data_IF_621441707048
#
_entry.id   IF_621441707048
#
_cell.length_a   1.000
_cell.length_b   1.000
_cell.length_c   1.000
_cell.angle_alpha   90.00
_cell.angle_beta   90.00
_cell.angle_gamma   90.00
#
_symmetry.space_group_name_H-M   'P 1'
#
loop_
_entity.id
_entity.type
_entity.pdbx_description
1 polymer ?
#
# COMPACT_ATOMS: atom_id res chain seq x y z
N UNK A 1 1.49 -4.39 29.79
CA UNK A 1 2.76 -4.60 29.11
C UNK A 1 3.78 -5.70 29.13
N UNK A 2 3.60 -6.69 30.31
CA UNK A 2 4.21 -7.73 30.65
C UNK A 2 3.98 -9.09 29.05
N UNK A 3 3.18 -8.67 28.96
CA UNK A 3 2.46 -9.53 27.48
C UNK A 3 3.31 -8.99 26.16
N UNK A 4 3.78 -7.74 25.78
CA UNK A 4 4.22 -6.98 25.35
C UNK A 4 5.82 -7.09 25.13
N UNK A 5 6.63 -7.26 25.81
CA UNK A 5 8.19 -7.59 26.35
C UNK A 5 8.34 -9.42 25.85
N UNK A 6 7.46 -10.11 26.54
CA UNK A 6 7.55 -11.85 25.53
C UNK A 6 7.55 -11.77 23.96
N UNK A 7 6.59 -11.27 23.43
CA UNK A 7 6.14 -11.15 22.17
C UNK A 7 7.70 -10.37 21.32
N UNK A 8 8.25 -9.61 22.03
CA UNK A 8 9.24 -8.64 21.48
C UNK A 8 10.80 -9.68 21.29
N UNK A 9 10.53 -10.37 22.21
CA UNK A 9 11.98 -11.60 21.92
C UNK A 9 11.99 -12.26 20.70
N UNK A 10 11.08 -12.48 20.46
CA UNK A 10 10.76 -13.99 19.33
C UNK A 10 11.76 -13.67 17.89
N UNK A 11 11.65 -12.15 17.69
CA UNK A 11 12.33 -11.88 16.45
C UNK A 11 13.44 -11.48 16.59
N UNK A 12 14.08 -10.74 17.52
CA UNK A 12 15.58 -10.59 18.00
C UNK A 12 16.19 -12.41 18.31
N UNK A 13 15.53 -13.10 19.07
CA UNK A 13 16.09 -14.75 19.43
C UNK A 13 16.04 -15.35 17.65
N UNK A 14 15.16 -14.56 16.73
CA UNK A 14 14.99 -16.00 15.70
C UNK A 14 16.62 -15.09 14.52
N UNK A 15 16.44 -14.30 14.76
CA UNK A 15 17.56 -13.67 13.82
C UNK A 15 19.28 -13.84 14.52
N UNK A 16 19.24 -13.97 15.60
CA UNK A 16 20.42 -14.25 16.58
C UNK A 16 20.83 -15.75 16.15
N UNK A 17 19.34 -16.76 16.20
CA UNK A 17 19.54 -18.17 15.86
C UNK A 17 20.16 -18.28 14.35
N UNK A 18 19.87 -17.25 13.77
CA UNK A 18 19.78 -17.24 12.17
C UNK A 18 21.37 -17.11 12.21
N UNK A 19 22.21 -16.37 12.75
CA UNK A 19 23.52 -16.04 12.52
C UNK A 19 24.47 -17.18 13.22
N UNK A 20 23.39 -17.79 14.15
CA UNK A 20 24.35 -19.65 14.54
C UNK A 20 23.84 -20.78 13.75
N UNK A 21 22.71 -20.57 13.16
CA UNK A 21 22.57 -21.94 12.19
C UNK A 21 23.80 -22.39 11.03
N UNK A 22 24.16 -23.75 11.37
CA UNK A 22 25.41 -24.34 10.34
C UNK A 22 24.58 -24.85 9.22
N UNK A 23 23.16 -25.63 9.48
CA UNK A 23 22.52 -26.46 8.54
C UNK A 23 21.40 -25.28 7.76
N UNK A 24 20.52 -26.12 6.87
CA UNK A 24 19.68 -25.33 6.03
C UNK A 24 18.05 -25.86 6.78
N UNK A 25 18.74 -27.16 7.75
CA UNK A 25 17.27 -27.44 8.69
C UNK A 25 16.89 -26.56 9.51
N UNK A 26 18.14 -26.11 9.65
CA UNK A 26 17.78 -24.74 11.10
C UNK A 26 17.35 -23.23 10.70
N UNK A 27 18.25 -22.76 9.47
CA UNK A 27 17.44 -21.84 8.99
C UNK A 27 15.45 -22.16 8.51
N UNK A 28 15.44 -23.38 7.93
CA UNK A 28 14.06 -23.58 7.46
C UNK A 28 13.69 -23.52 8.47
N UNK A 29 13.98 -23.96 9.77
CA UNK A 29 13.08 -24.10 10.97
C UNK A 29 12.38 -22.53 11.34
N UNK A 30 13.81 -21.46 11.72
CA UNK A 30 13.63 -20.45 12.42
C UNK A 30 13.06 -19.67 11.07
N UNK A 31 12.66 -19.92 9.83
CA UNK A 31 12.17 -19.22 8.65
C UNK A 31 10.33 -19.16 8.81
N UNK A 32 10.34 -20.44 8.92
CA UNK A 32 9.01 -21.42 9.16
C UNK A 32 8.29 -20.72 10.58
N UNK A 33 8.94 -20.63 12.13
CA UNK A 33 8.65 -20.09 13.13
C UNK A 33 8.57 -18.57 13.17
N UNK A 34 9.36 -17.89 12.56
CA UNK A 34 9.41 -16.41 12.00
C UNK A 34 7.61 -16.08 11.60
N UNK A 35 7.63 -16.95 10.06
CA UNK A 35 6.13 -16.84 9.63
C UNK A 35 4.85 -17.07 10.30
N UNK A 36 5.02 -18.05 11.06
CA UNK A 36 3.88 -18.77 12.01
C UNK A 36 3.55 -17.81 13.63
N UNK A 37 4.70 -16.57 13.42
CA UNK A 37 3.92 -15.64 14.11
C UNK A 37 3.46 -14.08 13.90
N UNK A 38 3.39 -14.48 12.44
CA UNK A 38 3.00 -13.10 11.84
C UNK A 38 1.80 -12.96 11.94
N UNK A 39 0.76 -13.50 11.91
CA UNK A 39 -0.99 -13.82 11.89
C UNK A 39 -1.35 -13.15 13.83
N UNK A 40 -0.68 -13.52 14.60
CA UNK A 40 -1.01 -13.51 15.45
C UNK A 40 -0.30 -11.62 16.06
N UNK A 41 0.63 -11.58 15.69
CA UNK A 41 1.41 -10.33 16.22
C UNK A 41 0.46 -9.06 14.81
N UNK A 42 -0.06 -9.52 13.72
CA UNK A 42 -1.39 -8.84 12.84
C UNK A 42 -2.32 -8.89 13.50
N UNK A 43 -2.92 -9.51 14.15
CA UNK A 43 -4.17 -9.66 14.92
C UNK A 43 -4.42 -8.79 16.08
N UNK A 44 -3.23 -8.89 16.59
CA UNK A 44 -2.73 -8.41 18.18
C UNK A 44 -2.29 -6.57 18.26
N UNK A 45 -2.34 -6.11 17.01
CA UNK A 45 -1.91 -4.91 16.87
C UNK A 45 -3.57 -4.14 15.99
N UNK A 46 -3.57 -3.00 17.02
CA UNK A 46 -5.11 -1.68 17.05
C UNK A 46 -4.70 -1.28 16.01
N UNK A 47 -5.66 -1.13 15.28
CA UNK A 47 -5.30 -0.43 14.12
C UNK A 47 -6.74 0.33 12.67
N UNK A 48 -7.29 0.76 13.80
CA UNK A 48 -8.77 1.07 13.62
C UNK A 48 -9.46 2.09 12.27
N UNK A 49 -8.22 2.67 12.27
CA UNK A 49 -8.51 3.75 11.03
C UNK A 49 -8.13 3.19 9.89
N UNK A 50 -7.12 2.43 10.09
CA UNK A 50 -6.47 1.36 9.01
C UNK A 50 -8.03 0.33 8.25
N UNK A 51 -8.06 -0.53 9.45
CA UNK A 51 -8.91 -1.06 9.41
C UNK A 51 -11.02 -0.13 8.80
N UNK A 52 -10.65 0.57 9.09
CA UNK A 52 -11.94 1.83 8.29
C UNK A 52 -11.35 1.93 6.74
N UNK A 53 -10.41 2.44 6.32
CA UNK A 53 -10.42 2.42 5.14
C UNK A 53 -10.18 1.37 3.82
N UNK A 54 -9.71 0.28 4.81
CA UNK A 54 -9.80 -1.26 3.90
C UNK A 54 -11.23 -1.75 3.93
N UNK A 55 -12.10 -0.96 4.90
CA UNK A 55 -13.47 -1.60 4.77
C UNK A 55 -14.52 -0.30 3.65
N UNK A 56 -14.29 0.83 3.51
CA UNK A 56 -14.61 1.91 2.87
C UNK A 56 -13.90 1.35 1.29
N UNK A 57 -12.62 1.05 0.74
CA UNK A 57 -12.17 0.42 -0.17
C UNK A 57 -12.65 -1.12 -0.37
N UNK A 58 -12.92 -1.58 0.09
CA UNK A 58 -13.78 -2.95 -0.30
C UNK A 58 -15.38 -2.33 -0.63
N UNK A 59 -15.85 -1.43 0.39
CA UNK A 59 -17.28 -0.94 -0.50
C UNK A 59 -17.12 -0.45 -1.30
N UNK A 60 -16.33 0.12 -1.57
CA UNK A 60 -16.14 0.81 -3.04
C UNK A 60 -16.18 0.16 -4.10
N UNK A 61 -14.41 -0.66 -4.37
CA UNK A 61 -14.73 -1.70 -5.11
C UNK A 61 -15.79 -2.57 -5.31
N UNK A 62 -16.38 -3.24 -4.33
CA UNK A 62 -17.50 -4.05 -4.64
C UNK A 62 -18.89 -3.07 -5.45
N UNK A 63 -19.06 -1.82 -5.17
CA UNK A 63 -19.97 -1.13 -6.08
C UNK A 63 -19.64 -1.16 -7.29
N UNK A 64 -18.05 -0.44 -7.18
CA UNK A 64 -17.45 -0.60 -8.87
C UNK A 64 -18.18 -1.61 -9.95
N UNK A 65 -17.33 -2.75 -8.53
CA UNK A 65 -17.79 -4.33 -9.70
C UNK A 65 -19.41 -4.40 -9.94
N UNK A 66 -20.45 -3.97 -8.71
CA UNK A 66 -22.00 -4.38 -9.10
C UNK A 66 -22.12 -3.34 -10.56
N UNK A 67 -21.72 -2.51 -10.57
CA UNK A 67 -22.01 -1.13 -11.27
C UNK A 67 -21.43 -1.48 -13.11
N UNK A 68 -20.03 -1.94 -13.06
CA UNK A 68 -20.18 -2.71 -14.31
C UNK A 68 -20.70 -3.66 -14.50
N UNK A 69 -21.41 -4.95 -13.96
CA UNK A 69 -21.84 -5.71 -13.91
C UNK A 69 -23.20 -5.36 -14.47
N UNK A 70 -23.81 -4.21 -14.04
CA UNK A 70 -25.17 -3.92 -14.37
C UNK A 70 -24.63 -3.04 -15.73
N UNK A 71 -24.12 -2.24 -16.18
CA UNK A 71 -23.61 -1.81 -17.22
C UNK A 71 -23.35 -2.81 -18.41
N UNK A 72 -22.56 -3.60 -18.38
CA UNK A 72 -22.35 -4.91 -19.01
C UNK A 72 -23.10 -5.85 -19.19
N UNK A 73 -24.84 -5.85 -18.77
CA UNK A 73 -25.81 -6.77 -18.90
C UNK A 73 -25.48 -8.09 -18.77
N UNK A 74 -24.40 -8.49 -18.12
CA UNK A 74 -23.70 -9.80 -18.92
C UNK A 74 -22.87 -10.52 -17.95
N UNK A 75 -23.73 -10.82 -16.47
CA UNK A 75 -23.47 -11.37 -15.31
C UNK A 75 -22.21 -12.55 -14.79
N UNK A 76 -22.75 -13.50 -15.91
CA UNK A 76 -21.42 -14.49 -15.96
C UNK A 76 -20.20 -13.83 -16.20
N UNK A 77 -20.25 -13.54 -18.12
CA UNK A 77 -18.90 -12.65 -18.50
C UNK A 77 -18.29 -11.74 -18.22
N UNK A 78 -19.17 -10.99 -17.18
CA UNK A 78 -18.60 -9.58 -16.33
C UNK A 78 -18.18 -9.97 -15.17
N UNK A 79 -18.57 -11.13 -14.65
CA UNK A 79 -17.88 -11.44 -12.88
C UNK A 79 -16.31 -12.10 -14.10
N UNK A 80 -16.71 -13.54 -14.75
CA UNK A 80 -15.06 -13.63 -15.44
C UNK A 80 -13.98 -12.63 -15.81
N UNK A 81 -14.35 -11.39 -16.51
CA UNK A 81 -13.43 -10.52 -16.59
C UNK A 81 -13.22 -10.05 -15.86
N UNK A 82 -13.80 -9.29 -14.39
CA UNK A 82 -13.26 -8.73 -13.41
C UNK A 82 -11.92 -9.68 -12.42
N UNK A 83 -12.46 -11.22 -12.60
CA UNK A 83 -11.46 -12.00 -11.90
C UNK A 83 -10.51 -12.26 -12.49
N UNK A 84 -10.20 -12.22 -13.91
CA UNK A 84 -9.32 -12.27 -14.74
C UNK A 84 -8.60 -11.58 -15.52
N UNK A 85 -8.75 -10.35 -15.64
CA UNK A 85 -8.59 -9.00 -16.22
C UNK A 85 -7.84 -8.33 -15.23
N UNK A 86 -6.58 -7.93 -15.56
CA UNK A 86 -5.91 -7.04 -15.00
C UNK A 86 -6.14 -5.47 -14.69
N UNK A 87 -7.08 -4.94 -15.43
CA UNK A 87 -7.52 -3.93 -15.97
C UNK A 87 -9.26 -3.65 -16.20
N UNK A 88 -9.58 -4.60 -15.79
CA UNK A 88 -11.29 -5.09 -16.18
C UNK A 88 -12.28 -3.42 -15.94
N UNK A 89 -11.51 -2.95 -14.62
CA UNK A 89 -12.77 -1.82 -14.19
C UNK A 89 -11.85 -0.28 -14.61
N UNK A 90 -11.01 -0.63 -15.47
CA UNK A 90 -10.31 1.14 -15.91
C UNK A 90 -11.27 1.79 -16.82
N UNK A 91 -11.96 1.15 -17.66
CA UNK A 91 -12.88 2.11 -18.53
C UNK A 91 -14.30 2.28 -17.81
N UNK A 92 -14.39 1.77 -16.97
CA UNK A 92 -15.26 2.06 -15.89
C UNK A 92 -15.12 3.51 -14.78
N UNK A 93 -13.95 3.35 -14.54
CA UNK A 93 -12.83 4.52 -13.46
C UNK A 93 -12.87 5.64 -14.78
N UNK A 94 -12.51 5.44 -15.70
CA UNK A 94 -12.24 6.58 -16.61
C UNK A 94 -13.62 7.17 -16.71
N UNK A 95 -14.34 6.40 -17.37
CA UNK A 95 -15.91 6.86 -17.45
C UNK A 95 -16.36 7.66 -16.33
N UNK A 96 -16.46 7.43 -14.90
CA UNK A 96 -16.70 8.04 -13.91
C UNK A 96 -15.76 9.20 -13.73
N UNK A 97 -14.50 9.18 -14.00
CA UNK A 97 -13.74 10.82 -14.22
C UNK A 97 -14.27 11.44 -14.83
N UNK A 98 -14.77 10.95 -15.70
CA UNK A 98 -14.97 12.40 -16.98
C UNK A 98 -16.60 12.48 -17.01
N UNK A 99 -17.33 11.55 -16.73
CA UNK A 99 -18.85 11.98 -16.32
C UNK A 99 -19.34 12.12 -15.07
N UNK A 100 -18.90 11.70 -13.85
CA UNK A 100 -19.35 12.03 -12.91
C UNK A 100 -18.02 12.31 -11.94
N UNK A 101 -17.05 13.67 -12.49
CA UNK A 101 -15.92 13.34 -11.69
C UNK A 101 -16.04 14.11 -10.59
N UNK A 102 -17.17 14.79 -10.17
CA UNK A 102 -17.73 14.95 -8.78
C UNK A 102 -17.73 14.11 -7.72
N UNK A 103 -17.85 12.71 -7.89
CA UNK A 103 -18.57 11.28 -7.41
C UNK A 103 -16.41 10.93 -7.39
N UNK A 104 -16.02 10.56 -8.54
CA UNK A 104 -14.77 10.00 -8.61
C UNK A 104 -13.94 10.86 -7.95
N UNK A 105 -13.82 12.00 -7.83
CA UNK A 105 -12.22 12.61 -7.48
C UNK A 105 -12.59 12.16 -5.48
N UNK A 106 -13.58 12.18 -4.99
CA UNK A 106 -13.69 12.00 -3.49
C UNK A 106 -13.31 10.34 -3.58
N UNK A 107 -13.25 9.51 -4.26
CA UNK A 107 -13.42 8.01 -4.25
C UNK A 107 -11.77 7.57 -4.99
N UNK A 108 -10.83 8.54 -5.33
CA UNK A 108 -10.07 8.16 -6.41
C UNK A 108 -9.62 7.17 -5.62
N UNK A 109 -8.93 7.37 -4.26
CA UNK A 109 -8.48 6.14 -3.47
C UNK A 109 -8.88 4.86 -3.38
N UNK A 110 -10.18 5.21 -3.38
CA UNK A 110 -10.83 3.67 -3.33
C UNK A 110 -11.32 2.74 -4.86
N UNK A 111 -11.15 3.14 -5.23
CA UNK A 111 -11.49 3.10 -7.09
C UNK A 111 -10.61 1.99 -7.34
N UNK A 112 -10.28 1.07 -8.00
CA UNK A 112 -9.49 0.18 -8.59
C UNK A 112 -9.94 -0.21 -9.89
N UNK A 113 -8.58 -0.37 -10.88
CA UNK A 113 -8.63 -1.01 -12.05
C UNK A 113 -8.84 -2.53 -12.07
N UNK A 114 -9.00 -2.82 -11.24
CA UNK A 114 -9.22 -4.76 -11.15
C UNK A 114 -8.80 -5.25 -9.73
N UNK A 115 -9.18 -6.75 -9.70
CA UNK A 115 -8.92 -7.45 -8.42
C UNK A 115 -7.31 -7.56 -8.00
N UNK A 116 -6.58 -7.67 -8.73
CA UNK A 116 -5.39 -7.98 -8.53
C UNK A 116 -4.51 -6.52 -8.29
N UNK A 117 -4.95 -5.70 -8.39
CA UNK A 117 -4.75 -4.27 -7.56
C UNK A 117 -5.27 -3.76 -6.33
N UNK A 118 -6.58 -4.30 -6.82
CA UNK A 118 -7.08 -4.23 -5.32
C UNK A 118 -6.42 -5.25 -3.73
N UNK A 119 -6.62 -6.63 -4.39
CA UNK A 119 -6.16 -7.03 -3.27
C UNK A 119 -4.57 -6.74 -2.62
N UNK A 120 -3.98 -6.63 -3.45
CA UNK A 120 -2.39 -5.81 -3.41
C UNK A 120 -2.65 -4.85 -2.60
N UNK A 121 -3.64 -3.95 -2.69
CA UNK A 121 -3.78 -2.79 -1.74
C UNK A 121 -3.96 -2.26 -0.68
N UNK A 122 -5.04 -3.72 -0.47
CA UNK A 122 -5.53 -4.13 1.02
C UNK A 122 -4.68 -4.75 1.61
N UNK A 123 -3.72 -5.82 1.10
CA UNK A 123 -2.88 -6.57 2.13
C UNK A 123 -1.87 -5.53 2.62
N UNK A 124 -1.00 -4.53 1.44
CA UNK A 124 -0.34 -4.08 1.89
C UNK A 124 -0.48 -3.04 2.58
N UNK A 125 -1.81 -2.58 2.92
CA UNK A 125 -2.04 -1.22 3.44
C UNK A 125 -2.57 -2.09 4.94
N UNK A 126 -3.03 -3.09 5.16
CA UNK A 126 -3.32 -3.66 6.14
C UNK A 126 -2.18 -3.69 6.80
N UNK A 127 -0.75 -4.43 6.02
CA UNK A 127 0.51 -4.42 6.61
C UNK A 127 1.42 -3.69 7.43
N UNK A 128 1.19 -2.34 6.55
CA UNK A 128 1.89 -1.12 6.88
C UNK A 128 0.91 -0.42 7.90
N UNK A 129 -0.57 -0.19 7.62
CA UNK A 129 -0.86 0.55 8.36
C UNK A 129 -0.99 0.17 9.82
N UNK A 130 -0.54 -1.58 10.10
CA UNK A 130 -0.83 -2.36 11.59
C UNK A 130 0.57 -1.87 11.67
N UNK A 131 1.49 -1.47 11.12
CA UNK A 131 2.98 -1.60 11.54
C UNK A 131 2.99 0.09 12.30
N UNK A 132 2.24 0.83 11.75
CA UNK A 132 2.58 2.48 11.55
C UNK A 132 1.50 3.08 12.74
N UNK A 133 0.09 2.42 12.33
CA UNK A 133 -1.21 3.38 12.93
C UNK A 133 -0.64 3.85 14.35
N UNK A 134 -0.39 2.69 15.03
CA UNK A 134 0.02 2.58 16.57
C UNK A 134 0.98 3.60 17.27
N UNK A 135 1.32 3.79 16.15
CA UNK A 135 2.85 4.93 16.61
C UNK A 135 2.34 6.15 16.44
N UNK A 136 1.21 6.14 16.04
CA UNK A 136 0.90 7.52 16.11
C UNK A 136 -0.82 8.40 16.79
N UNK A 137 -1.17 9.04 16.91
CA UNK A 137 -1.98 10.19 17.55
C UNK A 137 -3.44 9.98 16.51
N UNK A 138 -4.27 8.97 16.28
CA UNK A 138 -5.29 9.12 15.19
C UNK A 138 -5.61 10.09 14.30
N UNK A 139 -5.25 11.31 14.45
CA UNK A 139 -6.12 12.54 14.16
C UNK A 139 -4.60 12.65 13.21
N UNK A 140 -2.98 12.34 13.59
CA UNK A 140 -1.79 12.58 12.68
C UNK A 140 -2.27 11.74 11.40
N UNK A 141 -2.72 10.53 11.43
CA UNK A 141 -2.22 9.33 10.69
C UNK A 141 -3.58 9.77 9.76
N UNK A 142 -4.90 9.96 10.18
CA UNK A 142 -5.82 10.18 9.09
C UNK A 142 -5.53 11.96 8.26
N UNK A 143 -4.94 12.37 9.00
CA UNK A 143 -4.62 14.06 8.39
C UNK A 143 -2.94 13.26 7.07
N UNK A 144 -2.43 12.46 8.07
CA UNK A 144 -1.66 12.19 6.70
C UNK A 144 -1.88 11.32 5.52
N UNK A 145 -3.23 10.28 5.70
CA UNK A 145 -3.91 10.31 4.68
C UNK A 145 -4.63 10.95 3.90
N UNK A 146 -5.32 12.19 4.42
CA UNK A 146 -5.82 13.24 3.90
C UNK A 146 -5.06 14.02 2.77
N UNK A 147 -3.67 14.24 3.63
CA UNK A 147 -2.98 15.22 2.81
C UNK A 147 -1.92 14.15 1.62
N UNK A 148 -1.82 13.06 1.40
CA UNK A 148 -1.58 11.97 0.89
C UNK A 148 -2.49 12.51 -0.57
N UNK A 149 -4.04 11.98 -0.31
CA UNK A 149 -4.75 12.22 -1.27
C UNK A 149 -5.50 13.35 -2.06
N UNK A 150 -5.12 14.52 -1.25
CA UNK A 150 -5.26 15.64 -1.72
C UNK A 150 -3.83 16.61 -2.69
N UNK A 151 -2.74 15.73 -2.08
CA UNK A 151 -1.39 16.33 -2.29
C UNK A 151 -1.11 15.17 -3.78
N UNK A 152 -1.06 14.12 -3.74
CA UNK A 152 -0.70 13.18 -4.47
C UNK A 152 -1.49 12.92 -6.15
N UNK A 153 -2.82 12.56 -5.39
CA UNK A 153 -3.73 12.37 -6.83
C UNK A 153 -3.59 13.26 -7.82
N UNK A 154 -3.90 14.97 -7.04
CA UNK A 154 -4.22 15.81 -8.15
C UNK A 154 -3.06 15.68 -8.92
N UNK A 155 -1.47 15.36 -8.55
CA UNK A 155 -0.49 15.70 -9.30
C UNK A 155 -0.66 14.29 -10.49
N UNK A 156 -0.51 13.32 -10.24
CA UNK A 156 -0.68 11.77 -10.81
C UNK A 156 -1.70 12.36 -11.47
N UNK A 157 -2.71 13.37 -11.68
CA UNK A 157 -3.85 13.13 -12.41
C UNK A 157 -3.12 14.51 -13.26
N UNK A 158 -2.33 15.30 -12.79
CA UNK A 158 -1.69 16.21 -14.01
C UNK A 158 -1.01 15.28 -14.88
N UNK A 159 -0.13 14.72 -14.33
CA UNK A 159 0.87 14.46 -14.90
C UNK A 159 0.30 13.54 -16.31
N UNK A 160 -0.68 12.47 -15.73
CA UNK A 160 -1.80 11.29 -16.46
C UNK A 160 -1.86 12.15 -18.16
N UNK A 161 -2.97 13.60 -17.41
CA UNK A 161 -3.32 14.29 -18.26
C UNK A 161 -2.30 14.52 -19.60
N UNK A 162 -1.43 15.18 -19.12
CA UNK A 162 0.06 15.55 -19.75
C UNK A 162 0.18 14.50 -20.81
N UNK A 163 0.18 13.51 -20.77
CA UNK A 163 0.53 12.44 -21.21
C UNK A 163 0.08 11.19 -21.76
N UNK A 164 -1.72 11.93 -21.73
CA UNK A 164 -2.31 10.47 -22.12
C UNK A 164 -3.68 11.58 -22.91
N UNK A 165 -4.40 11.11 -23.64
CA UNK A 165 -5.61 11.53 -24.38
C UNK A 165 -6.57 11.55 -23.23
N UNK A 166 -7.45 12.80 -23.12
CA UNK A 166 -8.40 12.97 -22.47
C UNK A 166 -9.27 12.02 -21.48
N UNK A 167 -9.88 11.36 -22.81
CA UNK A 167 -10.47 10.00 -22.08
C UNK A 167 -10.18 8.96 -20.76
N UNK A 168 -8.89 8.89 -21.54
CA UNK A 168 -7.90 7.95 -20.55
C UNK A 168 -7.16 8.13 -18.83
N UNK A 169 -7.83 8.96 -18.41
CA UNK A 169 -7.22 9.58 -17.36
C UNK A 169 -8.34 9.09 -15.97
N UNK A 170 -7.79 8.17 -15.33
CA UNK A 170 -8.25 7.09 -14.40
C UNK A 170 -7.15 7.28 -13.31
N UNK A 171 -7.20 8.20 -12.70
CA UNK A 171 -6.50 8.29 -11.23
C UNK A 171 -7.10 7.56 -9.79
N UNK A 172 -6.59 6.15 -9.55
CA UNK A 172 -7.05 5.64 -8.46
C UNK A 172 -6.43 4.69 -7.72
N UNK A 173 -6.80 3.68 -6.88
CA UNK A 173 -6.45 3.36 -5.23
C UNK A 173 -5.36 3.99 -4.76
N UNK A 174 -5.77 3.47 -3.27
CA UNK A 174 -4.54 3.65 -2.00
C UNK A 174 -3.05 3.16 -1.95
N UNK A 175 -2.82 3.44 -3.41
CA UNK A 175 -1.06 2.54 -3.41
C UNK A 175 -0.14 3.98 -2.91
N UNK A 176 -0.24 4.99 -3.22
CA UNK A 176 0.00 6.04 -2.92
C UNK A 176 0.18 6.78 -1.47
N UNK A 177 -0.62 6.22 -0.73
CA UNK A 177 -0.51 5.89 1.08
C UNK A 177 -0.04 4.86 1.57
N UNK A 178 -0.31 3.56 0.69
CA UNK A 178 0.95 2.37 0.64
C UNK A 178 2.07 2.87 0.74
N UNK A 179 2.44 3.28 -0.54
CA UNK A 179 3.87 3.39 -0.61
C UNK A 179 4.81 4.69 0.47
N UNK A 180 3.85 5.39 0.96
CA UNK A 180 4.09 6.13 1.89
C UNK A 180 4.73 5.90 2.77
N UNK A 181 3.31 4.82 3.71
CA UNK A 181 3.69 4.00 4.94
C UNK A 181 4.80 2.80 4.77
N UNK A 182 5.21 2.59 3.23
CA UNK A 182 6.22 1.30 3.25
C UNK A 182 7.47 2.45 3.38
N UNK A 183 7.60 3.45 2.69
CA UNK A 183 8.98 4.06 2.88
C UNK A 183 9.04 4.59 4.46
N UNK A 184 8.31 5.36 5.08
CA UNK A 184 8.30 5.04 6.09
C UNK A 184 8.60 4.45 6.86
N UNK A 185 8.01 2.84 6.69
CA UNK A 185 7.65 1.79 8.04
C UNK A 185 9.80 1.31 7.35
N UNK A 186 10.42 1.48 6.32
CA UNK A 186 12.13 1.43 6.35
C UNK A 186 13.06 1.97 6.77
N UNK A 187 12.55 3.78 7.07
CA UNK A 187 13.18 4.07 7.54
C UNK A 187 13.02 4.35 8.98
N UNK A 188 11.60 3.83 9.41
CA UNK A 188 11.50 4.05 10.78
C UNK A 188 12.31 2.69 11.63
N UNK A 189 11.98 1.47 10.76
CA UNK A 189 12.83 0.44 11.32
C UNK A 189 13.91 0.10 11.10
N UNK A 190 14.66 0.81 10.25
CA UNK A 190 16.20 1.02 9.83
C UNK A 190 16.75 1.84 11.04
N UNK A 191 16.27 3.12 11.19
CA UNK A 191 16.37 3.71 12.68
C UNK A 191 16.64 3.55 13.96
N UNK A 192 15.33 2.07 14.28
CA UNK A 192 15.26 1.87 15.65
C UNK A 192 16.31 0.40 16.10
N UNK A 193 16.80 0.48 16.91
CA UNK A 193 17.74 -0.47 17.78
C UNK A 193 16.96 -2.01 17.40
N UNK A 194 15.68 -2.21 17.54
CA UNK A 194 14.77 -3.60 18.01
C UNK A 194 13.50 -2.93 16.98
N UNK A 195 13.43 -4.39 16.18
CA UNK A 195 12.18 -4.32 15.69
C UNK A 195 11.61 -5.77 15.96
N UNK A 196 10.37 -5.96 15.38
CA UNK A 196 9.45 -7.54 15.38
C UNK A 196 9.47 -7.87 14.55
N UNK A 197 9.04 -9.10 14.15
CA UNK A 197 8.76 -9.86 12.90
C UNK A 197 8.13 -9.28 11.47
N UNK A 198 6.66 -8.69 12.55
CA UNK A 198 5.99 -8.49 10.96
C UNK A 198 7.05 -6.57 10.86
N UNK A 199 7.53 -5.74 11.43
CA UNK A 199 8.11 -5.09 11.70
C UNK A 199 9.13 -4.98 10.28
N UNK A 200 10.14 -6.31 10.75
CA UNK A 200 11.53 -6.68 9.31
C UNK A 200 10.40 -7.07 7.89
N UNK A 201 9.24 -7.89 8.09
CA UNK A 201 8.70 -8.15 6.90
C UNK A 201 8.21 -6.46 6.38
N UNK A 202 7.51 -5.88 7.09
CA UNK A 202 7.40 -4.74 6.46
C UNK A 202 8.50 -3.88 5.91
N UNK A 203 9.52 -3.79 6.71
CA UNK A 203 11.02 -2.83 5.76
C UNK A 203 11.02 -4.16 5.06
N UNK A 204 11.06 -5.63 4.33
CA UNK A 204 11.72 -6.66 3.33
C UNK A 204 10.28 -5.64 1.99
N UNK A 205 9.16 -5.61 2.29
CA UNK A 205 8.00 -5.39 1.48
C UNK A 205 8.02 -3.62 0.83
N UNK A 206 8.79 -2.69 1.97
CA UNK A 206 8.85 -1.58 1.88
C UNK A 206 10.24 -1.34 0.86
N UNK A 207 11.31 -2.06 1.44
CA UNK A 207 12.76 -1.88 0.47
C UNK A 207 12.25 -2.53 -0.83
N UNK A 208 11.42 -3.49 -1.13
CA UNK A 208 10.97 -3.90 -2.65
C UNK A 208 10.16 -2.64 -3.70
N UNK A 209 9.63 -2.11 -2.57
CA UNK A 209 8.49 -1.05 -2.90
C UNK A 209 9.50 0.44 -3.04
N UNK A 210 10.11 0.59 -2.58
CA UNK A 210 11.42 1.20 -2.91
C UNK A 210 12.09 0.84 -4.50
N UNK A 211 12.91 -0.60 -4.48
CA UNK A 211 13.76 -0.75 -5.82
C UNK A 211 12.69 -0.61 -6.89
N UNK A 212 11.08 -1.18 -6.79
CA UNK A 212 10.58 -0.93 -7.83
C UNK A 212 10.38 0.99 -8.80
N UNK A 213 9.96 1.65 -7.57
CA UNK A 213 10.29 2.93 -8.04
C UNK A 213 11.17 3.31 -8.73
N UNK A 214 12.58 3.09 -8.10
CA UNK A 214 14.21 3.25 -8.72
C UNK A 214 13.64 2.59 -10.16
N UNK A 215 13.40 1.29 -10.08
CA UNK A 215 13.59 0.42 -11.84
C UNK A 215 12.92 1.14 -12.35
N UNK A 216 11.35 1.71 -12.02
CA UNK A 216 10.58 2.48 -13.02
C UNK A 216 11.04 4.05 -13.26
N UNK A 217 11.57 4.61 -12.16
CA UNK A 217 12.64 6.35 -12.52
C UNK A 217 13.70 5.59 -13.78
N UNK A 218 14.24 5.17 -13.53
CA UNK A 218 15.29 4.34 -13.95
C UNK A 218 14.86 4.21 -15.75
N UNK A 219 14.19 3.54 -15.92
CA UNK A 219 13.90 3.16 -17.11
C UNK A 219 12.67 4.26 -17.37
N UNK A 220 12.08 5.15 -17.05
CA UNK A 220 11.72 5.70 -17.45
C UNK A 220 13.01 7.42 -18.09
N UNK A 221 14.05 7.09 -17.68
CA UNK A 221 15.24 7.91 -17.56
C UNK A 221 15.70 7.45 -18.83
N UNK A 222 15.78 6.11 -19.32
CA UNK A 222 16.43 5.27 -20.31
C UNK A 222 15.80 5.64 -21.36
N UNK A 223 14.30 5.37 -21.66
CA UNK A 223 13.52 5.91 -22.55
C UNK A 223 13.19 7.20 -22.99
N UNK A 224 13.67 8.05 -22.19
CA UNK A 224 12.78 9.47 -22.33
C UNK A 224 11.55 9.71 -22.20
N UNK A 225 10.65 9.14 -21.34
CA UNK A 225 9.24 9.06 -21.17
C UNK A 225 9.10 8.83 -19.73
N UNK A 226 7.59 9.22 -19.36
CA UNK A 226 7.25 9.41 -18.28
C UNK A 226 6.34 8.18 -18.05
N UNK A 227 6.22 7.49 -18.49
CA UNK A 227 4.87 6.54 -18.94
C UNK A 227 5.07 5.31 -18.07
N UNK A 228 6.67 4.49 -17.71
CA UNK A 228 7.15 3.87 -17.29
C UNK A 228 6.76 4.29 -16.03
N UNK A 229 6.90 5.00 -15.56
CA UNK A 229 6.71 6.16 -13.95
C UNK A 229 5.41 5.92 -13.33
N UNK A 230 5.53 5.38 -12.31
CA UNK A 230 3.73 5.46 -11.28
C UNK A 230 4.19 6.62 -10.25
N UNK A 231 3.57 7.67 -10.51
CA UNK A 231 3.46 8.99 -10.13
C UNK A 231 3.04 9.35 -8.61
N UNK A 232 2.12 8.27 -8.67
CA UNK A 232 1.84 8.18 -7.83
C UNK A 232 2.25 7.31 -6.15
N UNK A 233 2.98 6.39 -6.73
CA UNK A 233 3.80 5.84 -5.77
C UNK A 233 4.86 6.56 -5.78
N UNK A 234 5.76 6.91 -6.74
CA UNK A 234 7.07 7.95 -6.43
C UNK A 234 6.73 9.09 -5.10
N UNK A 235 5.38 10.06 -5.83
CA UNK A 235 4.67 11.09 -4.44
C UNK A 235 4.58 10.51 -3.10
N UNK A 236 3.76 9.42 -3.07
CA UNK A 236 3.59 8.74 -1.69
C UNK A 236 4.86 8.44 -1.44
N UNK A 237 5.77 7.67 -1.70
CA UNK A 237 6.93 7.53 -1.54
C UNK A 237 7.48 8.70 -0.57
N UNK A 238 7.50 10.11 -1.73
CA UNK A 238 8.71 11.16 -1.19
C UNK A 238 7.65 11.70 0.22
N UNK A 239 6.10 11.83 0.32
CA UNK A 239 6.01 12.26 1.69
C UNK A 239 6.18 11.52 2.82
N UNK A 240 6.16 10.05 2.70
CA UNK A 240 6.63 8.84 3.54
C UNK A 240 7.75 9.38 4.33
N UNK A 241 9.28 10.31 3.18
CA UNK A 241 10.17 10.66 3.77
C UNK A 241 9.95 11.90 4.73
N UNK A 242 8.98 12.79 3.70
CA UNK A 242 8.65 14.02 4.71
C UNK A 242 8.55 13.67 6.38
N UNK A 243 7.21 13.03 6.10
CA UNK A 243 6.65 12.73 7.49
C UNK A 243 7.30 12.00 8.22
N UNK A 244 8.31 10.66 8.15
CA UNK A 244 9.63 11.03 9.03
C UNK A 244 10.06 11.96 9.26
N UNK A 245 10.87 12.52 8.40
CA UNK A 245 11.97 13.59 9.05
C UNK A 245 11.02 14.87 10.07
N UNK A 246 9.59 15.02 9.37
CA UNK A 246 8.83 16.03 10.20
C UNK A 246 8.93 15.16 11.95
N UNK A 247 8.57 13.92 11.97
CA UNK A 247 8.09 13.24 13.30
C UNK A 247 9.47 12.92 14.24
N UNK A 248 10.59 12.81 13.35
CA UNK A 248 12.14 12.35 14.16
C UNK A 248 12.59 13.70 14.63
N UNK A 249 12.29 14.71 14.12
CA UNK A 249 12.67 16.25 14.55
C UNK A 249 11.95 16.82 15.89
N UNK A 250 10.60 16.35 16.24
CA UNK A 250 10.17 16.64 17.17
C UNK A 250 10.00 15.31 18.55
N UNK A 251 11.12 14.05 18.00
CA UNK A 251 11.52 13.15 19.01
C UNK A 251 12.70 13.95 19.57
#
# INVERSE_FOLDING_TARGET
MADQEEYRDAASKSLAQANEAETWREWVSIYRDFFKAIPGQVRDRDAPVTAILILITITVFILQSVLYLYITESFPIGILVILTQRSALTGLTAYLFVDFPWIAWPLAEFLHKGVGHFVANIALLALFGKIIESRFQTRYYILWFVGVAIIVKPIDALITLSTSPKPNVAVYGISDFVYSLGIYTVMTVYSSEHGDEIEYLGMLVGVAAIIQILVQATTAVHHMSIQPLNTAHLFGGLLGIVVFGIVRKHE
#
